data_IF_393139489271
#
_entry.id   IF_393139489271
#
_cell.length_a   1.000
_cell.length_b   1.000
_cell.length_c   1.000
_cell.angle_alpha   90.00
_cell.angle_beta   90.00
_cell.angle_gamma   90.00
#
_symmetry.space_group_name_H-M   'P 1'
#
loop_
_entity.id
_entity.type
_entity.pdbx_description
1 polymer ?
#
# COMPACT_ATOMS: atom_id res chain seq x y z
N UNK A 1 -19.12 17.04 -1.39
CA UNK A 1 -18.54 18.64 -1.46
C UNK A 1 -17.99 18.58 0.30
N UNK A 2 -17.78 19.48 0.49
CA UNK A 2 -17.32 20.10 1.91
C UNK A 2 -16.09 20.62 1.79
N UNK A 3 -15.89 20.48 3.28
CA UNK A 3 -15.11 20.42 4.10
C UNK A 3 -14.39 20.08 5.36
N UNK A 4 -15.33 18.83 5.88
CA UNK A 4 -15.19 18.33 6.67
C UNK A 4 -13.46 17.54 6.83
N UNK A 5 -12.99 17.55 8.05
CA UNK A 5 -12.15 16.86 7.99
C UNK A 5 -11.89 15.55 9.35
N UNK A 6 -11.16 14.70 9.20
CA UNK A 6 -11.41 12.87 9.76
C UNK A 6 -10.13 12.92 10.35
N UNK A 7 -9.92 12.19 11.43
CA UNK A 7 -8.74 11.41 11.38
C UNK A 7 -9.18 9.60 12.36
N UNK A 8 -8.26 9.02 12.18
CA UNK A 8 -8.56 7.78 12.75
C UNK A 8 -9.66 6.92 12.48
N UNK A 9 -10.13 6.92 11.13
CA UNK A 9 -10.86 6.04 10.60
C UNK A 9 -10.37 4.43 10.17
N UNK A 10 -10.87 3.80 10.43
CA UNK A 10 -10.87 2.27 10.46
C UNK A 10 -12.29 1.60 9.24
N UNK A 11 -11.99 1.14 8.10
CA UNK A 11 -13.29 1.05 7.19
C UNK A 11 -12.74 -0.73 6.93
N UNK A 12 -13.80 -1.45 7.07
CA UNK A 12 -13.51 -3.04 7.18
C UNK A 12 -14.31 -3.23 6.50
N UNK A 13 -14.06 -4.65 5.02
CA UNK A 13 -15.11 -5.09 4.57
C UNK A 13 -16.21 -4.53 3.79
N UNK A 14 -15.94 -3.42 3.58
CA UNK A 14 -17.20 -2.48 2.69
C UNK A 14 -17.30 -3.33 1.52
N UNK A 15 -18.67 -3.23 1.16
CA UNK A 15 -18.89 -4.05 -0.35
C UNK A 15 -18.74 -3.26 -1.33
N UNK A 16 -18.99 -2.10 -0.92
CA UNK A 16 -18.51 -1.05 -2.45
C UNK A 16 -17.16 -0.22 -2.22
N UNK A 17 -16.67 0.78 -2.25
CA UNK A 17 -15.57 1.66 -1.76
C UNK A 17 -15.20 1.62 -0.34
N UNK A 18 -13.72 1.36 -0.05
CA UNK A 18 -14.03 1.57 1.36
C UNK A 18 -13.92 3.21 1.94
N UNK A 19 -13.43 4.20 1.07
CA UNK A 19 -13.03 5.15 1.21
C UNK A 19 -13.67 5.76 -0.26
N UNK A 20 -14.53 6.84 -0.16
CA UNK A 20 -14.93 7.39 -1.19
C UNK A 20 -15.06 9.23 -0.92
N UNK A 21 -14.96 9.58 -2.36
CA UNK A 21 -15.43 11.19 -2.47
C UNK A 21 -15.76 11.75 -3.80
N UNK A 22 -16.93 13.12 -3.59
CA UNK A 22 -17.01 13.25 -5.12
C UNK A 22 -17.67 14.84 -4.50
N UNK A 23 -17.93 15.51 -5.91
CA UNK A 23 -18.80 16.70 -5.59
C UNK A 23 -17.49 17.87 -4.67
N UNK A 24 -16.14 18.11 -5.41
CA UNK A 24 -15.61 19.31 -4.57
C UNK A 24 -15.26 18.66 -3.64
N UNK A 25 -15.23 17.90 -1.99
CA UNK A 25 -14.91 17.52 -1.31
C UNK A 25 -13.47 18.47 -1.05
N UNK A 26 -12.89 19.44 -0.34
CA UNK A 26 -11.94 19.80 0.48
C UNK A 26 -11.38 19.91 1.55
N UNK A 27 -11.82 18.33 2.28
CA UNK A 27 -11.34 18.36 3.84
C UNK A 27 -9.81 17.55 3.62
N UNK A 28 -9.80 17.37 5.02
CA UNK A 28 -8.45 16.84 5.13
C UNK A 28 -8.74 15.45 5.73
N UNK A 29 -7.87 14.67 5.94
CA UNK A 29 -8.39 12.89 6.43
C UNK A 29 -6.62 12.84 7.15
N UNK A 30 -6.38 11.72 8.05
CA UNK A 30 -4.97 11.34 8.52
C UNK A 30 -5.28 10.25 9.35
N UNK A 31 -4.43 9.23 9.15
CA UNK A 31 -4.88 7.64 9.85
C UNK A 31 -6.04 7.28 9.65
N UNK A 32 -5.93 6.60 8.28
CA UNK A 32 -6.73 5.90 7.70
C UNK A 32 -6.71 4.44 7.20
N UNK A 33 -7.21 3.47 7.90
CA UNK A 33 -7.15 2.37 7.66
C UNK A 33 -8.42 1.54 6.46
N UNK A 34 -7.94 0.92 5.55
CA UNK A 34 -8.68 0.23 4.63
C UNK A 34 -8.43 -1.55 4.27
N UNK A 35 -9.28 -1.68 4.69
CA UNK A 35 -9.03 -3.69 5.06
C UNK A 35 -10.31 -4.35 4.31
N UNK A 36 -9.43 -5.27 3.73
CA UNK A 36 -10.60 -6.37 3.23
C UNK A 36 -10.40 -7.43 3.12
N UNK A 37 -11.06 -8.50 3.67
CA UNK A 37 -10.38 -10.15 4.32
C UNK A 37 -11.44 -10.93 2.92
N UNK A 38 -10.45 -11.93 2.97
CA UNK A 38 -10.68 -12.70 1.56
C UNK A 38 -12.38 -13.12 0.70
N UNK A 39 -12.33 -13.02 -0.03
CA UNK A 39 -13.75 -12.72 -0.59
C UNK A 39 -14.50 -13.99 -0.01
N UNK A 40 -13.28 -15.26 -0.29
CA UNK A 40 -14.24 -16.64 -0.06
C UNK A 40 -14.94 -16.22 1.59
N UNK A 41 -13.68 -15.79 2.24
CA UNK A 41 -14.69 -15.55 3.60
C UNK A 41 -15.76 -14.85 3.73
N UNK A 42 -16.19 -13.26 2.83
CA UNK A 42 -16.81 -12.71 2.83
C UNK A 42 -18.33 -13.19 2.10
N UNK A 43 -18.41 -13.63 0.80
CA UNK A 43 -19.30 -13.73 -0.16
C UNK A 43 -19.73 -13.52 -0.52
N UNK A 44 -19.00 -11.85 -1.11
CA UNK A 44 -19.56 -10.77 -1.93
C UNK A 44 -17.78 -10.23 -1.92
N UNK A 45 -17.83 -9.62 -2.88
CA UNK A 45 -16.60 -8.80 -3.86
C UNK A 45 -17.32 -7.13 -2.87
N UNK A 46 -15.70 -6.65 -2.79
CA UNK A 46 -15.04 -5.37 -2.72
C UNK A 46 -14.87 -4.68 -3.42
N UNK A 47 -15.49 -3.52 -3.11
CA UNK A 47 -14.30 -2.76 -4.83
C UNK A 47 -13.41 -1.84 -4.55
N UNK A 48 -13.07 -0.43 -5.03
CA UNK A 48 -11.88 -0.02 -4.90
C UNK A 48 -11.40 0.28 -3.14
N UNK A 49 -10.21 0.22 -2.59
CA UNK A 49 -10.27 0.96 -1.43
C UNK A 49 -10.24 2.34 -1.25
N UNK A 50 -10.08 3.07 -2.08
CA UNK A 50 -10.64 4.55 -2.26
C UNK A 50 -10.90 4.94 -3.80
N UNK A 51 -12.48 5.23 -3.94
CA UNK A 51 -12.87 6.01 -5.38
C UNK A 51 -12.62 7.50 -5.18
N UNK A 52 -12.22 8.30 -5.57
CA UNK A 52 -11.70 9.56 -6.01
C UNK A 52 -12.42 10.20 -6.90
N UNK A 53 -13.48 11.28 -6.52
CA UNK A 53 -13.85 11.75 -7.84
C UNK A 53 -14.12 13.57 -7.45
N UNK A 54 -14.21 14.42 -9.02
CA UNK A 54 -14.32 15.91 -8.59
C UNK A 54 -16.01 15.51 -8.72
N UNK A 55 -16.71 15.42 -10.09
CA UNK A 55 -17.96 15.11 -10.76
C UNK A 55 -17.65 14.54 -12.14
N UNK A 56 -18.46 13.12 -11.50
CA UNK A 56 -18.71 11.91 -13.03
C UNK A 56 -19.56 12.81 -14.21
N UNK A 57 -20.29 13.75 -14.44
CA UNK A 57 -21.18 14.35 -15.32
C UNK A 57 -20.17 15.81 -16.16
N UNK A 58 -19.64 16.61 -15.35
CA UNK A 58 -18.37 17.26 -15.52
C UNK A 58 -17.39 17.46 -14.80
N UNK A 59 -16.35 17.32 -15.52
CA UNK A 59 -14.54 16.83 -14.86
C UNK A 59 -14.26 18.09 -14.31
N UNK A 60 -14.58 19.41 -14.52
CA UNK A 60 -14.20 20.17 -14.55
C UNK A 60 -14.79 21.37 -13.31
N UNK A 61 -16.52 21.00 -13.13
CA UNK A 61 -17.04 21.28 -12.08
C UNK A 61 -16.40 21.95 -10.65
N UNK A 62 -17.03 23.10 -10.64
CA UNK A 62 -16.51 23.50 -8.75
C UNK A 62 -17.85 24.08 -7.90
N UNK A 63 -16.84 23.88 -6.79
CA UNK A 63 -15.57 23.69 -6.62
C UNK A 63 -15.10 22.45 -6.72
N UNK A 64 -13.65 22.61 -7.49
CA UNK A 64 -13.16 20.91 -7.66
C UNK A 64 -12.71 20.33 -6.29
N UNK A 65 -12.81 18.81 -6.43
CA UNK A 65 -12.18 18.44 -5.42
C UNK A 65 -10.81 18.27 -5.35
N UNK A 66 -10.44 18.67 -3.76
CA UNK A 66 -9.16 18.31 -3.66
C UNK A 66 -8.42 18.20 -2.43
N UNK A 67 -8.65 17.16 -1.54
CA UNK A 67 -8.76 17.05 -0.28
C UNK A 67 -7.19 16.72 -0.23
N UNK A 68 -6.74 16.87 1.04
CA UNK A 68 -5.43 16.34 1.60
C UNK A 68 -5.43 15.25 2.70
N UNK A 69 -4.97 14.22 1.90
CA UNK A 69 -4.44 13.08 2.78
C UNK A 69 -3.53 12.47 3.42
N UNK A 70 -3.38 11.95 4.67
CA UNK A 70 -1.74 11.23 5.04
C UNK A 70 -2.02 9.88 6.12
N UNK A 71 -0.93 9.48 5.77
CA UNK A 71 -0.66 7.94 7.13
C UNK A 71 -1.96 7.25 6.32
N UNK A 72 -1.99 6.56 4.80
CA UNK A 72 -3.03 5.89 4.65
C UNK A 72 -2.22 4.44 4.87
N UNK A 73 -3.20 3.39 5.19
CA UNK A 73 -2.28 2.05 5.00
C UNK A 73 -4.23 1.49 4.31
N UNK A 74 -4.08 1.02 3.35
CA UNK A 74 -4.84 0.38 2.42
C UNK A 74 -4.60 -1.19 1.31
N UNK A 75 -5.70 -2.25 2.07
CA UNK A 75 -5.36 -3.21 2.15
C UNK A 75 -6.52 -4.20 1.80
N UNK A 76 -6.35 -4.34 0.18
CA UNK A 76 -7.35 -4.87 -0.27
C UNK A 76 -7.01 -6.86 -0.28
N UNK A 77 -8.28 -7.44 -0.96
CA UNK A 77 -8.54 -9.36 -0.99
C UNK A 77 -8.02 -9.64 -2.19
N UNK A 78 -6.43 -9.08 -2.97
CA UNK A 78 -6.55 -9.79 -4.06
C UNK A 78 -7.18 -9.77 -5.19
N UNK A 79 -8.17 -9.24 -5.24
CA UNK A 79 -9.25 -9.08 -6.34
C UNK A 79 -8.70 -7.88 -7.29
N UNK A 80 -9.25 -8.04 -8.25
CA UNK A 80 -8.51 -7.36 -10.39
C UNK A 80 -9.45 -5.77 -9.88
N UNK A 81 -10.15 -5.90 -8.77
CA UNK A 81 -10.48 -3.70 -8.92
C UNK A 81 -9.21 -2.90 -7.92
N UNK A 82 -9.30 -1.51 -8.01
CA UNK A 82 -8.44 -0.49 -7.82
C UNK A 82 -7.80 -0.31 -6.24
N UNK A 83 -6.76 -0.07 -6.16
CA UNK A 83 -6.59 0.56 -4.52
C UNK A 83 -7.15 1.94 -4.58
N UNK A 84 -6.39 2.63 -4.84
CA UNK A 84 -6.56 4.10 -5.13
C UNK A 84 -7.05 4.49 -6.53
N UNK A 85 -8.05 5.03 -6.93
CA UNK A 85 -8.69 5.66 -8.13
C UNK A 85 -8.76 6.81 -8.23
N UNK A 86 -8.16 7.63 -8.52
CA UNK A 86 -8.39 8.92 -9.20
C UNK A 86 -9.13 9.23 -10.58
N UNK A 87 -10.24 9.82 -10.86
CA UNK A 87 -10.81 10.18 -11.96
C UNK A 87 -11.68 11.64 -11.47
N UNK A 88 -13.03 11.25 -12.72
CA UNK A 88 -13.79 12.78 -12.89
C UNK A 88 -12.96 14.05 -12.70
N UNK A 89 -11.89 14.05 -13.04
CA UNK A 89 -11.22 15.80 -13.01
C UNK A 89 -10.94 16.15 -11.40
N UNK A 90 -10.76 14.80 -10.48
CA UNK A 90 -10.75 15.43 -9.22
C UNK A 90 -8.90 15.88 -9.18
N UNK A 91 -8.51 16.72 -8.11
CA UNK A 91 -7.45 16.88 -7.36
C UNK A 91 -7.26 15.75 -5.84
N UNK A 92 -5.89 15.65 -6.09
CA UNK A 92 -5.96 14.93 -4.42
C UNK A 92 -4.52 15.44 -3.91
N UNK A 93 -3.94 15.86 -3.03
CA UNK A 93 -2.60 15.54 -2.07
C UNK A 93 -3.00 14.26 -0.76
N UNK A 94 -2.16 13.16 -1.74
CA UNK A 94 -2.21 11.87 -0.13
C UNK A 94 -0.35 12.08 -0.34
N UNK A 95 0.25 11.40 0.73
CA UNK A 95 0.98 11.22 1.17
C UNK A 95 1.08 10.13 2.54
N UNK A 96 2.46 9.82 2.67
CA UNK A 96 2.62 8.82 3.47
C UNK A 96 1.50 7.85 3.72
N UNK A 97 1.67 6.94 2.08
CA UNK A 97 0.42 5.95 2.12
C UNK A 97 1.16 4.45 1.82
N UNK A 98 0.58 3.42 1.99
CA UNK A 98 0.78 2.22 2.06
C UNK A 98 -0.43 1.33 1.22
N UNK A 99 -0.57 0.71 -0.21
CA UNK A 99 -1.27 0.32 -0.98
C UNK A 99 -0.78 -1.09 -1.38
N UNK A 100 -1.71 -2.08 -0.67
CA UNK A 100 -1.40 -3.26 -1.49
C UNK A 100 -2.88 -4.01 -1.62
N UNK A 101 -2.37 -5.61 -2.33
CA UNK A 101 -3.64 -6.28 -2.19
C UNK A 101 -4.76 -6.05 -3.06
N UNK A 102 -4.38 -5.06 -4.68
CA UNK A 102 -5.46 -4.86 -5.29
C UNK A 102 -4.62 -5.72 -6.76
N UNK A 103 -5.34 -5.76 -7.70
CA UNK A 103 -4.73 -5.95 -8.89
C UNK A 103 -4.22 -4.45 -9.48
N UNK A 104 -4.74 -3.69 -9.10
CA UNK A 104 -3.68 -2.12 -9.49
C UNK A 104 -4.04 -1.16 -8.23
N UNK A 105 -2.73 -0.86 -7.77
CA UNK A 105 -2.72 -0.25 -6.69
C UNK A 105 -3.07 1.31 -6.40
N UNK A 106 -2.91 1.93 -7.72
CA UNK A 106 -2.98 3.11 -8.35
C UNK A 106 -3.75 3.05 -9.46
N UNK A 107 -4.79 3.91 -10.28
CA UNK A 107 -5.11 4.10 -11.17
C UNK A 107 -5.74 5.64 -11.57
N UNK A 108 -5.17 6.24 -12.21
CA UNK A 108 -5.57 7.30 -12.95
C UNK A 108 -6.52 7.28 -14.42
N UNK A 109 -7.43 8.44 -14.47
CA UNK A 109 -8.47 7.90 -15.06
C UNK A 109 -8.95 9.47 -15.18
N UNK A 110 -9.16 9.92 -16.64
CA UNK A 110 -9.41 11.14 -17.40
C UNK A 110 -8.06 12.27 -17.43
N UNK A 111 -8.20 13.12 -18.60
CA UNK A 111 -7.34 14.23 -18.86
C UNK A 111 -7.10 14.89 -17.54
N UNK A 112 -8.05 15.68 -17.21
CA UNK A 112 -8.05 16.64 -16.33
C UNK A 112 -7.12 16.07 -14.78
N UNK A 113 -7.73 14.98 -14.45
CA UNK A 113 -7.09 14.24 -12.82
C UNK A 113 -5.49 13.51 -13.91
N UNK A 114 -4.93 13.25 -14.97
CA UNK A 114 -3.62 13.59 -15.50
C UNK A 114 -2.92 14.65 -15.32
N UNK A 115 -3.78 15.95 -15.69
CA UNK A 115 -2.87 16.75 -16.10
C UNK A 115 -2.47 17.31 -14.83
N UNK A 116 -4.05 17.41 -13.60
CA UNK A 116 -3.60 18.25 -12.00
C UNK A 116 -2.35 16.90 -11.38
N UNK A 117 -2.07 16.08 -11.94
CA UNK A 117 -0.60 15.10 -11.35
C UNK A 117 0.87 16.22 -12.03
N UNK A 118 0.64 16.56 -13.35
CA UNK A 118 2.00 16.65 -14.11
C UNK A 118 1.92 18.01 -13.87
N UNK A 119 0.59 18.86 -13.59
CA UNK A 119 1.38 20.67 -13.06
C UNK A 119 1.31 21.26 -11.81
N UNK A 120 1.42 19.48 -11.07
CA UNK A 120 1.51 19.56 -9.27
C UNK A 120 0.10 20.74 -8.39
N UNK A 121 -0.89 20.55 -9.35
CA UNK A 121 -1.98 20.89 -8.25
C UNK A 121 -2.58 19.87 -7.62
N UNK A 122 -2.13 18.70 -8.09
CA UNK A 122 -2.19 17.55 -7.11
C UNK A 122 -0.73 16.89 -6.75
N UNK A 123 -0.73 16.48 -5.53
CA UNK A 123 0.29 15.72 -5.34
C UNK A 123 0.59 14.30 -4.90
N UNK A 124 1.47 13.12 -4.97
CA UNK A 124 1.48 11.96 -4.43
C UNK A 124 2.93 11.73 -3.82
N UNK A 125 2.91 11.72 -3.04
CA UNK A 125 4.64 11.61 -2.41
C UNK A 125 4.79 10.78 -0.93
N UNK A 126 5.48 9.95 -1.02
CA UNK A 126 5.68 9.27 0.04
C UNK A 126 4.64 7.99 -0.09
N UNK A 127 4.78 7.23 -1.14
CA UNK A 127 3.51 6.34 -1.33
C UNK A 127 4.12 5.04 -1.72
N UNK A 128 4.07 3.64 -1.32
CA UNK A 128 4.80 2.59 -1.32
C UNK A 128 3.40 1.95 -1.90
N UNK A 129 3.66 1.31 -3.20
CA UNK A 129 2.53 0.60 -3.90
C UNK A 129 2.74 -0.92 -4.34
N UNK A 130 2.51 -1.93 -4.16
CA UNK A 130 2.75 -3.39 -4.24
C UNK A 130 2.75 -4.08 -5.92
N UNK A 131 1.94 -2.80 -6.21
CA UNK A 131 2.30 -2.86 -7.73
C UNK A 131 2.50 -1.82 -8.76
N UNK A 132 2.42 -1.37 -10.20
CA UNK A 132 2.95 -0.84 -10.88
C UNK A 132 1.30 0.44 -10.48
N UNK A 133 1.65 1.48 -10.87
CA UNK A 133 0.13 2.42 -11.35
C UNK A 133 -0.17 2.11 -12.79
N UNK A 134 -1.68 2.77 -13.20
CA UNK A 134 -2.13 1.96 -14.10
C UNK A 134 -2.60 3.50 -14.93
N UNK A 135 -2.41 4.33 -15.64
CA UNK A 135 -2.85 5.76 -15.89
C UNK A 135 -3.25 5.46 -17.25
N UNK A 136 -5.10 5.89 -17.34
CA UNK A 136 -5.56 4.99 -18.83
C UNK A 136 -5.44 6.54 -19.65
N UNK A 137 -4.67 7.82 -19.52
CA UNK A 137 -4.88 8.67 -20.33
C UNK A 137 -3.03 8.35 -20.87
N UNK A 138 -2.69 8.12 -20.14
CA UNK A 138 -1.11 8.34 -20.80
C UNK A 138 0.20 9.71 -20.50
N UNK A 139 -0.81 10.46 -19.98
CA UNK A 139 -0.21 12.02 -19.61
C UNK A 139 1.25 11.69 -18.38
N UNK A 140 0.27 11.24 -17.29
CA UNK A 140 1.24 10.53 -16.31
C UNK A 140 1.21 9.29 -16.23
N UNK A 141 2.50 8.82 -15.58
CA UNK A 141 3.10 7.72 -16.19
C UNK A 141 3.79 7.22 -14.76
N UNK A 142 4.48 6.22 -14.41
CA UNK A 142 5.17 5.14 -13.02
C UNK A 142 6.49 6.31 -13.10
N UNK A 143 7.22 6.67 -13.92
CA UNK A 143 8.40 7.26 -14.28
C UNK A 143 8.20 8.66 -13.60
N UNK A 144 6.89 9.84 -13.48
CA UNK A 144 6.73 10.41 -12.98
C UNK A 144 6.30 10.40 -11.55
N UNK A 145 5.40 9.20 -11.41
CA UNK A 145 5.47 8.59 -9.96
C UNK A 145 6.19 8.43 -9.49
N UNK A 146 7.69 7.55 -9.66
CA UNK A 146 8.83 7.03 -8.90
C UNK A 146 9.36 8.88 -9.04
N UNK A 147 9.95 9.82 -10.02
CA UNK A 147 10.65 10.70 -9.60
C UNK A 147 11.04 10.57 -8.51
N UNK A 148 12.67 11.07 -8.76
CA UNK A 148 13.29 11.99 -7.71
C UNK A 148 12.53 13.05 -6.70
N UNK A 149 12.46 13.10 -5.69
CA UNK A 149 11.59 13.70 -4.96
C UNK A 149 10.80 13.72 -4.60
N UNK A 150 9.55 12.99 -5.00
CA UNK A 150 8.22 11.93 -4.40
C UNK A 150 8.29 11.45 -3.79
N UNK A 151 9.57 10.32 -3.58
CA UNK A 151 10.39 9.65 -2.95
C UNK A 151 8.79 8.33 -2.61
N UNK A 152 8.15 8.03 -4.21
CA UNK A 152 7.56 6.74 -3.94
C UNK A 152 8.14 5.40 -4.57
N UNK A 153 7.70 4.81 -4.31
CA UNK A 153 7.86 2.99 -4.26
C UNK A 153 6.92 2.27 -5.09
N UNK A 154 6.97 1.80 -6.28
CA UNK A 154 6.14 0.75 -7.11
C UNK A 154 6.37 -0.73 -6.84
N UNK A 155 6.06 -1.99 -6.68
CA UNK A 155 6.16 -3.31 -6.98
C UNK A 155 6.49 -3.55 -5.69
N UNK A 156 6.44 -3.06 -4.59
CA UNK A 156 7.31 -3.09 -3.28
C UNK A 156 6.32 -3.90 -2.50
N UNK A 157 6.31 -4.99 -1.97
CA UNK A 157 5.48 -5.53 -0.80
C UNK A 157 5.71 -5.32 0.44
N UNK A 158 4.85 -4.34 1.84
CA UNK A 158 4.91 -4.27 2.74
C UNK A 158 4.05 -5.20 3.19
N UNK A 159 4.47 -5.89 4.72
CA UNK A 159 4.06 -6.63 5.81
C UNK A 159 3.61 -6.27 6.99
N UNK A 160 2.51 -6.79 7.37
CA UNK A 160 1.81 -5.79 8.22
C UNK A 160 1.49 -6.59 9.56
N UNK A 161 1.68 -6.84 10.96
CA UNK A 161 1.05 -7.40 12.09
C UNK A 161 -1.03 -7.51 12.39
N UNK A 162 -1.37 -7.59 12.62
CA UNK A 162 -2.48 -7.82 13.02
C UNK A 162 -3.50 -6.93 11.77
N UNK A 163 -3.04 -8.13 10.46
CA UNK A 163 -3.97 -7.31 9.73
C UNK A 163 -3.12 -6.13 8.57
N UNK A 164 -3.26 -5.15 9.53
CA UNK A 164 -2.71 -3.77 8.73
C UNK A 164 -1.79 -2.81 9.94
N UNK A 165 -1.12 -3.81 11.41
CA UNK A 165 -0.20 -2.91 12.35
C UNK A 165 1.11 -3.26 11.07
N UNK A 166 1.80 -1.53 11.03
CA UNK A 166 3.07 -1.65 10.12
C UNK A 166 3.27 -0.24 9.73
N UNK A 167 4.28 0.14 9.43
CA UNK A 167 5.26 1.34 8.92
C UNK A 167 5.84 1.16 7.91
N UNK A 168 6.32 2.21 7.02
CA UNK A 168 7.74 2.08 6.58
C UNK A 168 8.68 3.74 7.25
N UNK A 169 9.80 3.45 7.66
CA UNK A 169 10.32 4.62 7.89
C UNK A 169 10.52 5.93 6.95
N UNK A 170 10.34 6.93 6.75
CA UNK A 170 10.35 8.31 6.18
C UNK A 170 9.31 8.43 5.43
N UNK A 171 9.09 9.59 5.30
CA UNK A 171 7.68 10.19 5.43
C UNK A 171 7.50 12.17 5.41
N UNK A 172 6.79 12.13 4.51
CA UNK A 172 6.30 14.03 4.61
C UNK A 172 5.90 14.17 5.70
N UNK A 173 6.75 14.97 6.78
CA UNK A 173 6.23 15.95 7.90
C UNK A 173 5.06 17.14 7.04
N UNK A 174 4.11 16.98 7.77
CA UNK A 174 2.52 17.87 7.58
C UNK A 174 2.46 18.79 9.03
N UNK A 175 3.07 18.99 9.70
CA UNK A 175 3.07 19.78 11.13
C UNK A 175 2.94 21.02 11.26
N UNK A 176 3.11 21.97 9.60
CA UNK A 176 3.28 23.00 9.52
C UNK A 176 1.56 23.08 9.16
N UNK A 177 0.82 22.65 9.07
CA UNK A 177 -0.92 22.33 9.36
C UNK A 177 -0.98 21.78 10.77
N UNK A 178 -1.98 22.65 11.52
CA UNK A 178 -2.03 22.65 12.54
C UNK A 178 -3.10 21.24 12.88
N UNK A 179 -3.90 20.61 11.94
CA UNK A 179 -4.45 19.69 12.10
C UNK A 179 -3.98 18.31 11.43
N UNK A 180 -2.62 18.09 10.93
CA UNK A 180 -2.46 16.85 11.19
C UNK A 180 -0.93 16.96 12.17
N UNK A 181 -1.08 15.81 12.88
CA UNK A 181 -0.06 15.22 13.41
C UNK A 181 1.05 15.16 13.29
N UNK A 182 1.94 14.85 13.55
CA UNK A 182 3.66 14.63 13.60
C UNK A 182 3.81 13.67 13.21
N UNK A 183 4.01 12.72 12.03
CA UNK A 183 4.18 11.36 11.99
C UNK A 183 4.49 11.25 9.92
N UNK A 184 5.79 11.28 9.86
CA UNK A 184 6.97 11.23 9.29
C UNK A 184 6.76 9.60 9.03
N UNK A 185 6.09 9.24 8.52
CA UNK A 185 6.36 7.23 8.09
C UNK A 185 5.26 7.48 7.56
N UNK A 186 5.35 6.06 6.76
CA UNK A 186 4.20 5.91 5.55
C UNK A 186 3.19 4.69 6.51
N UNK A 187 1.59 4.53 6.11
CA UNK A 187 1.03 4.32 6.74
C UNK A 187 0.38 4.83 7.54
N UNK A 188 -0.89 3.95 8.46
CA UNK A 188 -1.97 4.25 9.18
C UNK A 188 -1.31 4.35 10.84
N UNK A 189 -0.53 2.68 10.92
CA UNK A 189 -1.06 2.54 12.32
C UNK A 189 0.83 1.72 12.75
N UNK A 190 1.16 2.09 13.81
CA UNK A 190 2.66 2.34 13.88
C UNK A 190 2.95 1.27 14.92
N UNK A 191 3.71 0.16 15.16
CA UNK A 191 3.67 -1.04 15.53
C UNK A 191 3.58 -0.34 17.41
N UNK A 192 4.94 0.36 17.32
CA UNK A 192 4.65 1.42 18.51
C UNK A 192 4.04 2.05 19.38
N UNK A 193 2.52 2.21 18.40
CA UNK A 193 1.65 2.88 18.89
C UNK A 193 0.08 1.94 17.87
N UNK A 194 -0.41 1.49 18.21
CA UNK A 194 -1.56 0.52 17.66
C UNK A 194 -2.81 0.88 18.33
N UNK A 195 -2.96 2.28 17.69
CA UNK A 195 -4.07 3.24 18.18
C UNK A 195 -5.82 2.77 18.05
N UNK A 196 -5.53 1.57 17.05
CA UNK A 196 -6.75 0.52 16.46
C UNK A 196 -6.92 -0.29 17.88
N UNK A 197 -5.98 -0.67 18.50
CA UNK A 197 -6.56 -1.56 20.00
C UNK A 197 -7.62 -1.39 20.50
N UNK A 198 -8.34 -2.50 20.81
CA UNK A 198 -9.44 -2.23 21.54
C UNK A 198 -10.51 -1.88 22.12
N UNK A 199 -10.61 -0.85 20.36
CA UNK A 199 -11.91 -0.37 19.75
C UNK A 199 -12.40 -1.04 18.50
N UNK A 200 -11.28 -1.32 17.57
CA UNK A 200 -11.96 -2.52 16.49
C UNK A 200 -11.60 -3.66 16.29
N UNK A 201 -12.27 -3.89 15.74
CA UNK A 201 -12.90 -5.39 15.14
C UNK A 201 -11.71 -6.07 14.83
N UNK A 202 -10.64 -6.99 14.91
CA UNK A 202 -9.84 -7.67 14.39
C UNK A 202 -10.19 -9.07 14.50
N UNK A 203 -11.40 -9.62 14.72
CA UNK A 203 -11.45 -11.14 14.88
C UNK A 203 -11.51 -11.00 13.81
N UNK A 204 -11.08 -12.48 12.39
CA UNK A 204 -11.09 -12.76 11.16
C UNK A 204 -10.08 -12.31 10.54
N UNK A 205 -9.12 -11.25 10.97
CA UNK A 205 -8.31 -10.46 10.20
C UNK A 205 -7.18 -11.74 10.37
N UNK A 206 -6.42 -12.94 9.43
CA UNK A 206 -5.18 -13.35 9.56
C UNK A 206 -3.97 -12.43 9.40
N UNK A 207 -3.44 -12.90 10.79
CA UNK A 207 -1.81 -12.25 11.35
C UNK A 207 -0.99 -13.17 9.49
N UNK A 208 -0.30 -12.41 8.90
CA UNK A 208 0.81 -12.66 8.22
C UNK A 208 1.72 -12.79 8.59
N UNK A 209 1.93 -14.24 8.93
CA UNK A 209 2.78 -15.25 9.51
C UNK A 209 3.88 -15.23 8.28
N UNK A 210 5.39 -14.10 8.23
CA UNK A 210 5.97 -14.16 7.72
C UNK A 210 7.34 -15.28 8.05
N UNK A 211 7.86 -15.93 7.45
CA UNK A 211 8.83 -16.84 7.27
C UNK A 211 10.09 -15.87 7.17
N UNK A 212 10.96 -15.86 8.31
CA UNK A 212 11.89 -14.89 8.07
C UNK A 212 13.46 -16.34 7.78
N UNK A 213 13.60 -15.98 6.39
CA UNK A 213 14.97 -16.92 5.64
C UNK A 213 16.11 -16.49 6.53
N UNK A 214 16.47 -16.67 7.44
CA UNK A 214 18.05 -16.70 8.64
C UNK A 214 18.97 -17.16 8.72
N UNK A 215 19.74 -16.93 8.70
CA UNK A 215 20.64 -17.83 9.57
C UNK A 215 20.75 -19.52 8.61
N UNK A 216 21.29 -20.69 8.96
CA UNK A 216 21.72 -21.88 7.92
C UNK A 216 20.67 -23.23 7.93
N UNK A 217 20.88 -23.72 6.87
CA UNK A 217 19.94 -24.71 6.51
C UNK A 217 20.35 -25.78 6.26
N UNK A 218 20.41 -26.96 7.23
CA UNK A 218 21.19 -28.30 6.69
C UNK A 218 20.45 -29.36 6.03
N UNK A 219 19.12 -29.52 6.38
CA UNK A 219 18.02 -30.25 5.68
C UNK A 219 17.55 -29.35 4.37
N UNK A 220 17.01 -29.97 3.31
CA UNK A 220 16.47 -29.39 2.45
C UNK A 220 15.21 -28.63 2.73
N UNK A 221 14.72 -27.49 1.76
CA UNK A 221 13.50 -27.01 2.53
C UNK A 221 13.20 -26.27 1.13
N UNK A 222 11.88 -26.46 1.53
CA UNK A 222 10.58 -26.03 0.50
C UNK A 222 10.48 -24.51 0.87
N UNK A 223 10.43 -23.43 -0.37
CA UNK A 223 9.62 -22.49 -0.14
C UNK A 223 8.33 -22.59 -0.93
N UNK A 224 7.08 -22.28 -0.19
CA UNK A 224 5.92 -22.50 -1.24
C UNK A 224 5.30 -21.45 -1.68
N UNK A 225 4.79 -22.08 -2.87
CA UNK A 225 3.92 -21.31 -4.00
C UNK A 225 2.94 -20.35 -3.37
N UNK A 226 2.98 -18.73 -3.86
CA UNK A 226 2.02 -17.93 -3.00
C UNK A 226 2.37 -17.46 -1.57
N UNK A 227 3.38 -18.16 -0.91
CA UNK A 227 3.90 -17.61 0.19
C UNK A 227 5.10 -16.50 -0.10
N UNK A 228 5.17 -15.58 0.94
CA UNK A 228 6.00 -14.53 0.94
C UNK A 228 6.88 -14.90 2.23
N UNK A 229 8.45 -14.79 2.02
CA UNK A 229 9.51 -14.63 2.93
C UNK A 229 10.38 -13.27 2.75
N UNK A 230 10.03 -13.34 4.01
CA UNK A 230 11.93 -12.16 4.44
C UNK A 230 13.00 -12.89 4.49
N UNK A 231 14.08 -12.14 3.55
CA UNK A 231 15.79 -12.62 3.47
C UNK A 231 16.04 -11.57 4.45
N UNK A 232 16.74 -11.94 5.84
CA UNK A 232 17.30 -11.17 6.48
C UNK A 232 19.02 -11.40 6.71
N UNK A 233 19.54 -10.29 6.38
CA UNK A 233 20.92 -10.57 6.40
C UNK A 233 21.38 -12.41 6.19
N UNK A 234 22.34 -12.91 6.50
CA UNK A 234 22.90 -14.46 5.34
C UNK A 234 21.80 -15.38 5.82
N UNK A 235 21.48 -16.33 4.43
CA UNK A 235 21.01 -17.67 4.40
C UNK A 235 21.78 -18.46 4.45
N UNK A 236 22.45 -19.36 4.69
CA UNK A 236 23.24 -20.29 4.05
C UNK A 236 22.30 -21.92 3.77
N UNK A 237 22.64 -22.30 2.87
CA UNK A 237 22.28 -23.72 2.23
C UNK A 237 23.92 -24.80 2.25
N UNK A 238 23.30 -25.22 3.58
CA UNK A 238 24.69 -25.92 3.75
C UNK A 238 24.80 -27.83 3.50
N UNK A 239 25.62 -28.69 3.72
CA UNK A 239 26.23 -29.98 4.35
C UNK A 239 24.35 -30.84 3.16
N UNK A 240 25.25 -30.68 1.66
CA UNK A 240 24.05 -31.09 0.85
C UNK A 240 22.66 -30.88 0.88
N UNK A 241 22.43 -29.66 1.50
CA UNK A 241 20.58 -29.40 1.59
C UNK A 241 20.48 -29.32 0.44
N UNK A 242 18.88 -28.92 -0.14
CA UNK A 242 18.22 -28.41 -1.46
C UNK A 242 17.87 -27.37 -1.33
N UNK A 243 17.81 -25.96 -0.95
CA UNK A 243 16.50 -24.65 -0.97
C UNK A 243 15.79 -24.95 -2.43
N UNK A 244 14.55 -25.42 -2.48
CA UNK A 244 13.76 -25.28 -3.52
C UNK A 244 12.91 -24.49 -3.20
N UNK A 245 12.72 -23.53 -4.53
CA UNK A 245 11.70 -22.06 -4.71
C UNK A 245 10.29 -22.79 -5.44
N UNK A 246 9.26 -23.04 -5.34
CA UNK A 246 8.03 -22.72 -5.83
C UNK A 246 8.01 -21.57 -6.71
N UNK A 247 7.56 -21.88 -7.96
CA UNK A 247 7.02 -20.73 -8.49
C UNK A 247 6.04 -19.97 -8.06
N UNK A 248 5.84 -18.53 -8.13
CA UNK A 248 5.04 -17.60 -7.39
C UNK A 248 5.31 -17.20 -5.88
N UNK A 249 6.30 -17.82 -5.04
CA UNK A 249 7.42 -17.62 -3.71
C UNK A 249 7.74 -15.86 -4.45
N UNK A 250 7.68 -15.67 -3.49
CA UNK A 250 8.05 -13.82 -3.06
C UNK A 250 9.00 -13.99 -1.81
N UNK A 251 10.17 -13.55 -2.51
CA UNK A 251 11.64 -13.29 -1.32
C UNK A 251 11.95 -11.97 -1.25
N UNK A 252 11.85 -11.33 -0.06
CA UNK A 252 11.83 -9.62 0.13
C UNK A 252 12.95 -9.14 0.94
N UNK A 253 13.70 -8.91 0.26
CA UNK A 253 15.39 -8.51 1.54
C UNK A 253 14.78 -7.52 2.39
N UNK A 254 15.08 -7.27 3.83
CA UNK A 254 14.79 -6.42 4.61
C UNK A 254 15.35 -4.70 4.20
N UNK A 255 15.14 -4.15 4.14
CA UNK A 255 15.68 -2.33 3.84
C UNK A 255 15.81 -2.38 5.42
N UNK A 256 17.12 -2.50 5.66
CA UNK A 256 18.13 -1.86 6.69
C UNK A 256 19.66 -2.11 6.46
N UNK A 257 20.51 -1.37 6.96
CA UNK A 257 22.12 -1.48 6.98
C UNK A 257 22.78 -2.86 6.85
N UNK A 258 21.68 -4.12 6.79
CA UNK A 258 22.61 -5.51 6.58
C UNK A 258 22.49 -5.54 5.09
N UNK A 259 23.53 -6.71 4.97
CA UNK A 259 23.70 -6.83 3.15
C UNK A 259 22.79 -8.35 3.48
N UNK A 260 21.86 -8.73 2.39
CA UNK A 260 20.63 -9.81 2.42
C UNK A 260 21.01 -10.60 1.32
N UNK A 261 21.17 -11.79 1.64
CA UNK A 261 21.96 -12.42 0.50
C UNK A 261 21.53 -14.40 0.62
N UNK A 262 21.56 -15.08 0.03
CA UNK A 262 21.61 -16.26 -0.12
C UNK A 262 22.89 -17.42 -0.59
N UNK A 263 23.44 -17.98 0.63
CA UNK A 263 25.07 -18.47 -0.24
C UNK A 263 24.50 -19.54 0.24
N UNK A 264 24.84 -20.45 -1.14
CA UNK A 264 25.06 -21.67 -1.08
C UNK A 264 26.41 -22.07 -1.56
N UNK A 265 26.11 -23.66 0.12
CA UNK A 265 27.72 -23.87 0.39
C UNK A 265 28.09 -24.85 -0.82
N UNK A 266 29.47 -25.64 -1.08
CA UNK A 266 29.80 -26.57 -2.73
C UNK A 266 28.90 -28.05 -2.01
N UNK A 267 28.62 -28.49 -2.92
CA UNK A 267 27.20 -29.73 -2.40
C UNK A 267 25.96 -29.86 -2.09
N UNK A 268 25.86 -28.53 -2.23
CA UNK A 268 24.23 -28.13 -1.80
C UNK A 268 23.56 -27.24 -3.17
N UNK A 269 22.45 -27.06 -2.80
CA UNK A 269 21.61 -26.91 -4.18
C UNK A 269 20.85 -25.36 -3.47
N UNK A 270 20.56 -25.25 -5.05
CA UNK A 270 18.78 -24.08 -5.20
C UNK A 270 18.66 -24.74 -6.34
N UNK A 271 16.71 -24.76 -6.13
CA UNK A 271 16.37 -25.35 -7.32
C UNK A 271 14.86 -24.21 -7.36
N UNK A 272 15.00 -23.24 -8.17
CA UNK A 272 13.96 -21.75 -8.46
C UNK A 272 13.29 -22.00 -9.55
#
# INVERSE_FOLDING_TARGET
>A
GGSVNVKYLVSTDCSDDSFDWTEGWNGKAQFLVAYQSLKDELGYDCDCLMECDNNGKSFGATPVACPTLANLTLIGNGESKQGIRLRAGTKAKIYNAIVKGKGQCLTTETTETENALMDGSSELQYITLATNISCKEGIYSSNEFTKDGNHNIINYSVMFTNGYVGTIEGGKNLSDDSFFTQAAYQGAVPASNDWTQGWTLKSGIAEETIEELKGEITTSKTLTEGKTYYLTGEYKVKNGATLKIEPGVTIIAKHDDIVDYILVEQGSKIDA
#
